data_IF_105662301572
#
_entry.id   IF_105662301572
#
_cell.length_a   1.000
_cell.length_b   1.000
_cell.length_c   1.000
_cell.angle_alpha   90.00
_cell.angle_beta   90.00
_cell.angle_gamma   90.00
#
_symmetry.space_group_name_H-M   'P 1'
#
loop_
_entity.id
_entity.type
_entity.pdbx_description
1 polymer ?
#
# COMPACT_ATOMS: atom_id res chain seq x y z
N UNK A 1 15.84 9.67 -7.30
CA UNK A 1 14.79 9.27 -6.54
C UNK A 1 13.69 9.78 -6.36
N UNK A 2 13.01 11.04 -6.64
CA UNK A 2 11.60 11.43 -6.72
C UNK A 2 11.01 10.68 -7.75
N UNK A 3 11.66 10.51 -8.96
CA UNK A 3 10.83 9.78 -9.93
C UNK A 3 10.87 8.82 -9.53
N UNK A 4 11.64 7.68 -9.38
CA UNK A 4 11.77 6.64 -8.95
C UNK A 4 10.93 6.45 -7.96
N UNK A 5 10.99 6.87 -6.65
CA UNK A 5 9.11 7.36 -6.10
C UNK A 5 7.86 6.72 -6.79
N UNK A 6 7.89 7.93 -7.84
CA UNK A 6 6.28 8.22 -8.52
C UNK A 6 6.13 6.66 -9.50
N UNK A 7 7.31 6.31 -10.14
CA UNK A 7 6.95 4.72 -10.74
C UNK A 7 6.58 3.82 -10.13
N UNK A 8 7.53 3.70 -8.81
CA UNK A 8 7.52 2.62 -7.90
C UNK A 8 5.91 2.67 -7.03
N UNK A 9 5.06 3.95 -6.71
CA UNK A 9 4.07 3.97 -6.14
C UNK A 9 3.09 3.68 -7.79
N UNK A 10 3.37 4.19 -8.78
CA UNK A 10 2.36 3.91 -9.59
C UNK A 10 2.41 2.12 -9.71
N UNK A 11 3.60 1.96 -10.20
CA UNK A 11 3.78 0.14 -10.56
C UNK A 11 3.06 -0.91 -9.16
N UNK A 12 2.94 -0.32 -8.09
CA UNK A 12 2.75 -0.78 -6.74
C UNK A 12 1.29 -0.90 -6.81
N UNK A 13 0.76 0.30 -6.80
CA UNK A 13 -0.62 0.41 -6.45
C UNK A 13 -1.27 -0.45 -8.53
N UNK A 14 -0.67 -0.73 -8.96
CA UNK A 14 -1.24 -1.18 -10.27
C UNK A 14 -1.29 -2.94 -9.74
N UNK A 15 0.03 -3.77 -9.32
CA UNK A 15 0.08 -4.09 -8.56
C UNK A 15 -1.04 -4.64 -7.62
N UNK A 16 -1.53 -4.20 -6.88
CA UNK A 16 -2.19 -3.88 -5.80
C UNK A 16 -3.96 -4.05 -6.36
N UNK A 17 -3.87 -3.17 -7.37
CA UNK A 17 -5.06 -3.41 -7.97
C UNK A 17 -5.26 -4.65 -8.66
N UNK A 18 -4.42 -5.35 -9.32
CA UNK A 18 -4.11 -6.73 -10.24
C UNK A 18 -4.81 -7.96 -9.25
N UNK A 19 -3.73 -8.26 -7.81
CA UNK A 19 -4.14 -9.05 -6.92
C UNK A 19 -5.55 -8.92 -6.39
N UNK A 20 -6.09 -7.89 -5.88
CA UNK A 20 -7.21 -7.44 -5.19
C UNK A 20 -8.42 -7.60 -6.09
N UNK A 21 -8.38 -7.29 -7.42
CA UNK A 21 -9.63 -7.47 -7.96
C UNK A 21 -9.70 -8.75 -9.14
N UNK A 22 -8.35 -9.25 -8.73
CA UNK A 22 -8.46 -11.01 -8.37
C UNK A 22 -7.84 -11.82 -7.97
N UNK A 23 -8.65 -11.34 -6.81
CA UNK A 23 -8.12 -12.15 -5.71
C UNK A 23 -9.07 -13.79 -5.72
N UNK A 24 -9.96 -13.67 -6.40
CA UNK A 24 -10.52 -15.50 -6.43
C UNK A 24 -9.84 -15.94 -7.10
N UNK A 25 -9.08 -15.72 -8.23
CA UNK A 25 -8.32 -16.37 -9.11
C UNK A 25 -6.99 -17.30 -8.46
N UNK A 26 -6.64 -15.64 -7.60
CA UNK A 26 -5.58 -16.23 -6.42
C UNK A 26 -5.99 -17.23 -5.38
N UNK A 27 -6.99 -17.33 -5.22
CA UNK A 27 -7.53 -18.61 -4.02
C UNK A 27 -7.90 -19.74 -4.96
N UNK A 28 -7.47 -19.76 -6.17
CA UNK A 28 -7.49 -21.24 -6.51
C UNK A 28 -6.31 -21.97 -6.15
N UNK A 29 -4.96 -20.86 -6.50
CA UNK A 29 -3.96 -21.51 -5.96
C UNK A 29 -3.65 -21.33 -4.61
N UNK A 30 -4.44 -20.84 -3.52
CA UNK A 30 -4.34 -21.12 -2.04
C UNK A 30 -4.91 -21.90 -1.52
N UNK A 31 -4.34 -22.66 -0.45
CA UNK A 31 -5.02 -23.87 -0.12
C UNK A 31 -6.56 -23.64 0.80
N UNK A 32 -7.36 -24.00 0.74
CA UNK A 32 -8.92 -24.21 1.09
C UNK A 32 -9.04 -23.48 2.66
N UNK A 33 -8.08 -24.19 3.40
CA UNK A 33 -8.40 -23.67 4.84
C UNK A 33 -7.58 -22.18 5.52
N UNK A 34 -6.98 -21.47 4.34
CA UNK A 34 -6.31 -20.22 4.30
C UNK A 34 -7.41 -19.33 3.83
N UNK A 35 -8.35 -20.16 2.97
CA UNK A 35 -9.09 -18.81 2.29
C UNK A 35 -10.14 -18.09 3.09
N UNK A 36 -10.05 -18.29 4.35
CA UNK A 36 -10.99 -17.66 5.30
C UNK A 36 -10.33 -16.25 5.55
N UNK A 37 -8.86 -16.05 5.47
CA UNK A 37 -8.18 -14.87 5.83
C UNK A 37 -8.09 -13.81 4.34
N UNK A 38 -8.84 -14.19 3.60
CA UNK A 38 -8.15 -13.73 2.20
C UNK A 38 -9.14 -11.82 2.22
N UNK A 39 -10.04 -11.85 2.88
CA UNK A 39 -10.52 -10.94 3.25
C UNK A 39 -9.54 -9.58 4.27
N UNK A 40 -8.49 -9.97 4.57
CA UNK A 40 -7.44 -9.13 4.89
C UNK A 40 -6.44 -8.44 4.12
N UNK A 41 -6.33 -9.58 2.72
CA UNK A 41 -5.45 -9.45 1.26
C UNK A 41 -5.19 -8.00 1.08
N UNK A 42 -6.39 -7.16 0.78
CA UNK A 42 -6.62 -5.68 0.42
C UNK A 42 -5.63 -4.75 1.60
N UNK A 43 -5.63 -5.15 2.49
CA UNK A 43 -5.33 -3.82 3.72
C UNK A 43 -4.18 -4.60 3.58
N UNK A 44 -3.49 -5.64 3.74
CA UNK A 44 -1.67 -6.43 3.91
C UNK A 44 -1.62 -5.29 2.44
N UNK A 45 -1.76 -5.98 1.70
CA UNK A 45 -1.42 -5.45 0.42
C UNK A 45 -1.27 -3.63 0.14
N UNK A 46 -1.91 -3.25 0.85
CA UNK A 46 -1.89 -1.43 0.57
C UNK A 46 -0.68 -1.07 1.92
N UNK A 47 -0.31 -1.68 2.96
CA UNK A 47 0.58 -2.33 4.02
C UNK A 47 2.12 -2.19 3.23
N UNK A 48 1.98 -3.24 2.75
CA UNK A 48 3.22 -3.15 1.85
C UNK A 48 3.43 -2.48 0.78
N UNK A 49 2.83 -1.55 0.19
CA UNK A 49 3.04 -0.07 -0.66
C UNK A 49 3.52 0.60 0.15
N UNK A 50 2.87 0.81 1.53
CA UNK A 50 3.51 2.12 2.16
C UNK A 50 4.95 1.79 2.82
N UNK A 51 4.76 -0.26 2.89
CA UNK A 51 6.13 -0.09 2.94
C UNK A 51 7.51 0.37 2.10
N UNK A 52 7.11 -0.29 0.87
CA UNK A 52 7.69 0.55 -0.21
C UNK A 52 8.43 1.45 -0.39
N UNK A 53 6.73 2.26 -0.60
CA UNK A 53 7.43 3.61 -0.22
C UNK A 53 8.13 4.12 0.67
N UNK A 54 8.27 3.51 2.34
CA UNK A 54 8.74 3.80 3.23
C UNK A 54 10.25 3.71 2.74
N UNK A 55 10.90 2.11 1.97
CA UNK A 55 11.69 1.73 1.62
C UNK A 55 12.77 3.46 0.51
N UNK A 56 11.86 3.82 0.01
CA UNK A 56 12.46 4.23 -1.51
C UNK A 56 12.87 5.77 -0.53
N UNK A 57 11.82 6.40 0.24
CA UNK A 57 12.04 7.68 1.14
C UNK A 57 12.99 7.07 2.58
N UNK A 58 13.25 6.53 2.63
CA UNK A 58 14.43 5.91 3.71
C UNK A 58 15.89 6.15 3.21
N UNK A 59 15.60 5.91 2.21
CA UNK A 59 17.29 6.56 1.51
C UNK A 59 18.22 7.60 1.93
N UNK A 60 17.63 8.52 2.53
CA UNK A 60 18.64 10.03 2.79
C UNK A 60 19.31 9.49 3.96
N UNK A 61 18.67 8.60 5.00
CA UNK A 61 19.30 8.18 6.16
C UNK A 61 20.69 7.49 5.93
N UNK A 62 20.48 6.99 5.18
CA UNK A 62 21.49 5.66 4.43
C UNK A 62 22.70 6.58 3.59
N UNK A 63 22.29 7.73 2.50
CA UNK A 63 22.98 8.32 1.77
C UNK A 63 23.41 9.58 3.16
N UNK A 64 23.14 9.98 3.88
CA UNK A 64 23.98 10.97 4.73
C UNK A 64 24.75 10.30 6.03
N UNK A 65 24.94 8.85 5.79
CA UNK A 65 25.58 8.05 6.52
C UNK A 65 24.55 8.31 8.07
N UNK A 66 23.72 8.95 8.40
CA UNK A 66 22.84 9.21 9.46
C UNK A 66 22.13 7.77 9.81
N UNK A 67 22.73 6.65 9.96
CA UNK A 67 21.79 5.10 9.55
C UNK A 67 21.21 4.80 11.24
N UNK A 68 21.59 5.00 11.95
CA UNK A 68 20.70 5.26 13.64
C UNK A 68 19.66 6.02 13.71
N UNK A 69 19.31 6.87 12.68
CA UNK A 69 17.55 7.09 12.58
C UNK A 69 16.67 6.06 11.78
N UNK A 70 16.97 5.00 11.34
CA UNK A 70 16.45 3.92 11.06
C UNK A 70 15.54 2.95 12.27
N UNK A 71 16.65 2.99 13.20
CA UNK A 71 16.56 2.43 14.79
C UNK A 71 15.27 3.33 14.95
N UNK A 72 15.56 4.54 14.98
CA UNK A 72 14.24 5.66 15.78
C UNK A 72 13.28 5.59 15.32
N UNK A 73 13.32 5.24 13.63
CA UNK A 73 11.74 5.38 12.92
C UNK A 73 11.07 3.85 13.27
N UNK A 74 11.67 2.87 13.31
CA UNK A 74 11.35 1.47 13.54
C UNK A 74 10.68 1.43 14.87
N UNK A 75 11.73 1.94 16.20
CA UNK A 75 10.98 1.70 17.59
C UNK A 75 10.17 2.48 17.76
N UNK A 76 10.02 4.09 16.90
CA UNK A 76 8.35 4.49 16.73
C UNK A 76 7.34 3.63 16.36
N UNK A 77 7.35 3.11 15.65
CA UNK A 77 6.28 2.16 15.10
C UNK A 77 6.02 0.84 15.84
N UNK A 78 6.99 0.43 17.24
CA UNK A 78 6.84 -1.00 17.53
C UNK A 78 5.30 -0.85 18.53
N UNK A 79 5.26 0.83 19.14
CA UNK A 79 4.85 1.05 20.18
C UNK A 79 2.83 0.96 19.44
N UNK A 80 3.02 0.98 18.49
CA UNK A 80 1.79 1.21 17.53
C UNK A 80 1.09 -0.02 16.96
N UNK A 81 2.35 -1.11 16.82
CA UNK A 81 1.72 -2.43 16.47
C UNK A 81 1.24 -2.83 17.95
N UNK A 82 2.56 -2.42 18.69
CA UNK A 82 1.99 -3.31 20.51
C UNK A 82 0.48 -3.00 20.87
N UNK A 83 0.43 -1.66 20.58
CA UNK A 83 -1.21 -1.22 20.91
C UNK A 83 -1.85 -1.60 20.54
N UNK A 84 -2.05 -1.59 19.10
CA UNK A 84 -3.18 -2.15 18.14
C UNK A 84 -3.30 -3.57 18.62
N UNK A 85 -2.43 -4.80 18.55
CA UNK A 85 -2.25 -5.91 18.90
C UNK A 85 -3.23 -6.06 19.98
N UNK A 86 -2.25 -5.51 20.86
CA UNK A 86 -3.04 -6.36 22.52
C UNK A 86 -4.44 -5.08 22.89
N UNK A 87 -4.98 -4.35 22.32
CA UNK A 87 -6.43 -3.68 22.68
C UNK A 87 -7.10 -4.89 21.64
N UNK A 88 -6.97 -4.78 20.26
CA UNK A 88 -7.93 -5.21 18.81
C UNK A 88 -7.67 -6.94 18.78
N UNK A 89 -6.68 -6.79 19.03
CA UNK A 89 -6.75 -8.52 18.57
C UNK A 89 -7.38 -9.47 19.68
N UNK A 90 -7.93 -9.49 21.01
CA UNK A 90 -8.81 -10.09 21.11
C UNK A 90 -10.21 -10.12 20.63
N UNK A 91 -10.30 -8.93 20.36
CA UNK A 91 -11.84 -8.40 19.60
C UNK A 91 -11.94 -8.99 18.07
N UNK A 92 -11.15 -8.91 17.54
CA UNK A 92 -10.65 -8.57 15.79
C UNK A 92 -10.03 -9.48 15.56
N UNK A 93 -9.47 -10.78 16.22
CA UNK A 93 -8.46 -11.41 15.96
C UNK A 93 -7.54 -11.37 14.69
N UNK A 94 -7.04 -11.99 13.87
CA UNK A 94 -5.92 -11.40 12.72
C UNK A 94 -6.30 -9.92 11.77
N UNK A 95 -7.72 -10.22 11.53
CA UNK A 95 -7.83 -8.39 11.39
C UNK A 95 -7.57 -7.53 12.07
N UNK A 96 -7.32 -7.83 13.31
CA UNK A 96 -6.64 -6.12 14.11
C UNK A 96 -5.00 -6.38 13.51
N UNK A 97 -4.35 -7.48 13.33
CA UNK A 97 -2.73 -7.72 12.71
C UNK A 97 -2.54 -7.14 11.33
N UNK A 98 -3.21 -7.23 10.80
CA UNK A 98 -3.61 -6.42 9.66
C UNK A 98 -3.61 -4.92 9.36
N UNK A 99 -4.30 -4.20 10.15
CA UNK A 99 -4.76 -3.06 10.54
C UNK A 99 -3.46 -2.52 11.09
N UNK A 100 -3.34 -3.26 12.55
CA UNK A 100 -1.57 -2.88 13.40
C UNK A 100 -0.41 -2.68 12.33
N UNK A 101 -0.35 -3.84 10.99
CA UNK A 101 1.17 -3.47 9.76
C UNK A 101 0.40 -2.07 9.02
N UNK A 102 -1.01 -1.80 8.81
CA UNK A 102 -1.08 -0.62 7.78
C UNK A 102 -0.93 0.80 8.63
N UNK A 103 -0.98 1.09 10.11
CA UNK A 103 -0.82 2.23 11.03
C UNK A 103 0.85 1.68 11.14
N UNK A 104 0.96 1.19 11.28
CA UNK A 104 2.67 0.66 11.81
C UNK A 104 3.73 1.77 10.50
N UNK A 105 3.75 0.79 9.33
CA UNK A 105 4.18 1.06 8.25
C UNK A 105 3.87 3.00 8.07
N UNK A 106 2.62 3.22 7.91
CA UNK A 106 1.92 4.22 7.77
C UNK A 106 2.89 5.43 8.98
N UNK A 107 3.06 5.43 10.29
CA UNK A 107 3.92 5.77 10.92
C UNK A 107 5.50 5.89 10.70
N UNK A 108 6.08 4.69 10.59
CA UNK A 108 7.46 4.75 9.48
C UNK A 108 7.62 5.41 8.49
N UNK A 109 6.47 5.59 7.57
CA UNK A 109 6.48 6.37 6.44
C UNK A 109 6.60 7.89 7.00
N UNK A 110 5.60 8.22 7.57
CA UNK A 110 5.35 9.82 7.92
C UNK A 110 6.66 9.95 8.79
N UNK A 111 7.10 9.71 9.55
CA UNK A 111 8.49 10.09 10.43
C UNK A 111 9.51 10.08 9.42
N UNK A 112 9.66 8.84 8.30
CA UNK A 112 10.95 8.93 7.80
C UNK A 112 10.51 10.03 6.93
N UNK A 113 9.28 10.82 5.78
CA UNK A 113 9.42 11.92 5.45
C UNK A 113 9.87 13.14 6.25
N UNK A 114 9.14 13.19 7.83
CA UNK A 114 9.49 14.49 8.09
C UNK A 114 10.82 14.65 8.53
N UNK A 115 11.61 13.57 8.56
CA UNK A 115 12.77 13.85 9.43
C UNK A 115 13.73 14.07 8.15
N UNK A 116 13.59 12.88 6.84
CA UNK A 116 13.88 13.07 6.13
C UNK A 116 14.22 14.84 4.61
N UNK A 117 13.08 15.41 4.84
CA UNK A 117 13.31 16.98 4.80
C UNK A 117 14.24 18.22 5.57
N UNK A 118 14.00 17.53 6.74
CA UNK A 118 14.87 18.19 7.63
C UNK A 118 16.50 17.89 7.57
N UNK A 119 16.71 16.59 7.15
CA UNK A 119 18.43 15.91 6.61
C UNK A 119 18.81 16.12 5.51
N UNK A 120 17.72 15.63 4.44
CA UNK A 120 18.29 15.43 2.85
C UNK A 120 17.14 15.47 2.12
N UNK A 121 16.85 17.08 1.93
CA UNK A 121 15.28 17.39 1.21
C UNK A 121 15.13 16.68 -0.61
N UNK A 122 14.70 15.53 -0.26
CA UNK A 122 14.18 14.92 -2.01
C UNK A 122 13.19 16.20 -2.65
N UNK A 123 12.94 16.51 -3.76
CA UNK A 123 12.10 17.29 -4.07
C UNK A 123 10.44 16.26 -4.30
N UNK A 124 10.00 15.56 -3.71
CA UNK A 124 9.24 14.28 -4.19
C UNK A 124 7.83 14.99 -4.64
N UNK A 125 7.01 14.81 -6.07
CA UNK A 125 6.07 15.10 -6.08
C UNK A 125 4.85 14.53 -5.76
N UNK A 126 4.54 15.12 -4.43
CA UNK A 126 3.76 14.24 -3.41
C UNK A 126 1.91 14.45 -4.05
N UNK A 127 2.12 15.54 -4.95
CA UNK A 127 0.82 15.08 -5.62
C UNK A 127 0.67 14.18 -6.64
N UNK A 128 1.64 13.88 -7.40
CA UNK A 128 1.24 12.58 -8.60
C UNK A 128 1.67 10.97 -7.54
N UNK A 129 2.42 11.22 -6.10
CA UNK A 129 1.92 9.98 -5.31
C UNK A 129 0.94 10.29 -4.88
N UNK A 130 0.19 11.07 -4.36
CA UNK A 130 -0.98 10.99 -3.62
C UNK A 130 -2.13 10.69 -4.73
N UNK A 131 -2.10 11.02 -5.63
CA UNK A 131 -3.07 10.98 -7.18
C UNK A 131 -2.95 9.40 -7.35
N UNK A 132 -2.13 8.83 -7.31
CA UNK A 132 -2.17 7.30 -7.92
C UNK A 132 -2.39 6.48 -6.82
N UNK A 133 -1.66 6.80 -5.67
CA UNK A 133 -2.34 5.99 -4.21
C UNK A 133 -4.26 5.96 -4.46
N UNK A 134 -4.64 7.42 -4.56
CA UNK A 134 -6.18 7.38 -4.24
C UNK A 134 -6.79 7.11 -5.57
N UNK A 135 -5.99 7.32 -6.83
CA UNK A 135 -7.14 6.37 -7.50
C UNK A 135 -7.01 5.36 -7.10
N UNK A 136 -5.73 4.24 -7.25
CA UNK A 136 -6.02 3.03 -7.35
C UNK A 136 -7.03 2.21 -5.91
N UNK A 137 -7.17 3.10 -4.94
CA UNK A 137 -7.66 3.29 -3.65
C UNK A 137 -9.38 2.90 -4.30
N UNK A 138 -9.67 4.11 -5.00
CA UNK A 138 -10.55 4.77 -5.27
C UNK A 138 -11.27 3.61 -6.25
N UNK A 139 -10.46 3.26 -7.17
CA UNK A 139 -10.89 2.17 -8.46
C UNK A 139 -11.25 0.84 -7.37
N UNK A 140 -10.08 0.40 -6.40
CA UNK A 140 -10.57 -0.83 -5.54
C UNK A 140 -11.91 -0.37 -4.73
N UNK A 141 -12.46 0.48 -4.30
CA UNK A 141 -13.55 0.53 -3.42
C UNK A 141 -14.71 0.49 -4.73
N UNK A 142 -15.02 1.17 -5.92
CA UNK A 142 -15.37 1.09 -6.70
C UNK A 142 -15.65 -0.44 -7.45
N UNK A 143 -14.51 -1.40 -7.51
CA UNK A 143 -15.10 -3.13 -7.40
C UNK A 143 -16.01 -3.76 -6.74
N UNK A 144 -16.02 -3.04 -5.27
CA UNK A 144 -16.60 -3.81 -4.28
C UNK A 144 -17.92 -4.21 -4.17
N UNK A 145 -19.03 -3.54 -4.88
CA UNK A 145 -20.42 -3.50 -5.33
C UNK A 145 -20.48 -4.31 -6.78
N UNK A 146 -19.06 -4.73 -7.49
CA UNK A 146 -19.55 -5.57 -8.67
C UNK A 146 -19.40 -7.01 -8.10
N UNK A 147 -18.82 -7.17 -6.59
CA UNK A 147 -18.36 -8.88 -5.98
C UNK A 147 -19.41 -9.77 -6.84
N UNK A 148 -20.63 -9.72 -6.21
CA UNK A 148 -21.69 -10.89 -6.33
C UNK A 148 -22.19 -10.95 -8.23
N UNK A 149 -21.77 -10.23 -8.96
CA UNK A 149 -22.07 -9.90 -10.26
C UNK A 149 -21.36 -11.38 -10.92
N UNK A 150 -21.76 -11.57 -12.11
CA UNK A 150 -21.93 -12.87 -12.85
C UNK A 150 -20.12 -12.66 -13.29
N UNK A 151 -19.52 -13.91 -12.88
CA UNK A 151 -17.98 -13.92 -12.91
C UNK A 151 -17.24 -13.14 -14.79
N UNK A 152 -18.31 -13.36 -15.63
CA UNK A 152 -17.81 -13.22 -16.94
C UNK A 152 -18.22 -11.60 -16.63
N UNK A 153 -19.14 -10.50 -16.35
CA UNK A 153 -19.01 -8.90 -16.40
C UNK A 153 -18.16 -8.66 -15.23
N UNK A 154 -17.85 -9.30 -13.71
CA UNK A 154 -17.27 -9.20 -12.93
C UNK A 154 -15.48 -9.14 -13.53
N UNK A 155 -15.13 -10.00 -14.19
CA UNK A 155 -14.06 -9.95 -14.95
C UNK A 155 -13.49 -8.83 -16.10
N UNK A 156 -14.43 -8.40 -17.20
CA UNK A 156 -14.53 -7.70 -17.58
C UNK A 156 -14.38 -6.00 -17.04
N UNK A 157 -15.37 -5.94 -15.98
CA UNK A 157 -15.13 -4.67 -15.19
C UNK A 157 -14.18 -4.62 -14.54
N UNK A 158 -13.55 -5.76 -14.38
CA UNK A 158 -11.84 -5.37 -13.32
C UNK A 158 -11.24 -5.12 -14.35
N UNK A 159 -10.71 -5.67 -15.41
CA UNK A 159 -9.84 -5.32 -16.81
C UNK A 159 -10.16 -3.54 -17.42
N UNK A 160 -11.12 -3.35 -17.58
CA UNK A 160 -11.88 -1.88 -17.13
C UNK A 160 -11.30 -0.84 -16.20
N UNK A 161 -10.94 -1.61 -14.91
CA UNK A 161 -10.20 -0.77 -13.91
C UNK A 161 -9.20 -0.46 -13.93
N UNK A 162 -8.24 -1.76 -14.24
CA UNK A 162 -7.17 -1.40 -14.63
C UNK A 162 -6.59 -0.78 -15.72
N UNK A 163 -7.55 -0.95 -16.92
CA UNK A 163 -7.58 -0.13 -18.05
C UNK A 163 -6.98 1.47 -17.98
N UNK A 164 -8.23 1.75 -17.00
CA UNK A 164 -8.76 3.27 -15.89
C UNK A 164 -7.60 3.84 -15.46
N UNK A 165 -6.73 3.01 -14.64
CA UNK A 165 -5.56 3.26 -14.25
C UNK A 165 -4.11 3.21 -15.05
N UNK A 166 -3.82 2.34 -16.03
CA UNK A 166 -3.27 2.42 -17.11
C UNK A 166 -2.89 3.65 -17.59
N UNK A 167 -4.36 4.04 -17.82
CA UNK A 167 -4.47 5.56 -18.72
C UNK A 167 -4.20 6.84 -17.87
N UNK A 168 -4.69 6.38 -16.85
CA UNK A 168 -4.63 7.78 -15.83
C UNK A 168 -3.14 7.96 -15.42
N UNK A 169 -2.25 7.09 -15.42
CA UNK A 169 -0.29 6.53 -15.66
C UNK A 169 0.12 7.67 -16.25
N UNK A 170 -0.23 6.82 -17.86
CA UNK A 170 0.25 7.44 -18.74
C UNK A 170 -0.22 8.83 -19.16
N UNK A 171 -1.31 9.66 -18.76
CA UNK A 171 -1.81 10.82 -18.65
C UNK A 171 -1.10 11.52 -17.65
N UNK A 172 -0.93 11.17 -16.67
CA UNK A 172 0.12 11.83 -15.40
C UNK A 172 1.34 12.24 -16.20
N UNK A 173 2.33 11.36 -16.85
CA UNK A 173 3.41 11.36 -17.25
C UNK A 173 3.71 12.10 -18.21
N UNK A 174 2.58 11.98 -19.34
CA UNK A 174 2.80 12.96 -20.44
C UNK A 174 2.92 14.40 -19.72
N UNK A 175 2.47 15.06 -18.13
CA UNK A 175 1.87 16.26 -18.30
C UNK A 175 3.73 16.52 -17.41
#
# INVERSE_FOLDING_TARGET
YAMVMEHFTAFTMLVFLGLTLFIDVIALIIGKDFRAGMDIVPVMLMSYVILGMNFNVSMWYKLSGKTKYAIYITAAALPVTLAINMIFMPLYSYHAAAWAHLASYAVMFILSVFMGRKHYPVPYNWRRIFLFVSAGVALYLISIPFAEVHPLLRYSIHTILITIFILIYFKVEKI
#
